data_IF_815200475992
#
_entry.id   IF_815200475992
#
_cell.length_a   1.000
_cell.length_b   1.000
_cell.length_c   1.000
_cell.angle_alpha   90.00
_cell.angle_beta   90.00
_cell.angle_gamma   90.00
#
_symmetry.space_group_name_H-M   'P 1'
#
loop_
_entity.id
_entity.type
_entity.pdbx_description
1 polymer ?
#
# COMPACT_ATOMS: atom_id res chain seq x y z
N UNK A 1 25.07 13.83 21.17
CA UNK A 1 25.62 12.78 19.96
C UNK A 1 26.34 11.89 20.72
N UNK A 2 26.70 11.15 21.61
CA UNK A 2 27.39 10.02 21.80
C UNK A 2 27.14 9.39 21.10
N UNK A 3 28.37 8.90 20.20
CA UNK A 3 28.41 7.66 18.98
C UNK A 3 29.07 5.99 19.90
N UNK A 4 29.50 6.84 21.06
CA UNK A 4 30.23 5.94 21.80
C UNK A 4 30.52 5.87 23.16
N UNK A 5 29.98 4.71 24.31
CA UNK A 5 29.90 5.23 25.58
C UNK A 5 31.54 4.52 25.98
N UNK A 6 32.72 4.96 26.64
CA UNK A 6 33.76 4.96 26.76
C UNK A 6 33.59 3.77 28.30
N UNK A 7 34.15 2.74 27.97
CA UNK A 7 34.29 1.71 29.08
C UNK A 7 35.66 2.02 29.39
N UNK A 8 35.41 2.26 31.15
CA UNK A 8 36.35 2.49 32.10
C UNK A 8 36.78 1.53 33.26
N UNK A 9 37.91 0.93 33.07
CA UNK A 9 38.37 0.67 34.50
C UNK A 9 39.58 0.98 35.00
N UNK A 10 39.64 1.33 36.22
CA UNK A 10 40.74 1.73 37.52
C UNK A 10 41.03 3.37 36.73
N UNK A 11 39.80 3.71 36.78
CA UNK A 11 40.04 5.52 36.10
C UNK A 11 40.65 5.66 34.77
N UNK A 12 41.37 4.91 33.92
CA UNK A 12 41.41 4.52 32.42
C UNK A 12 40.34 4.38 31.80
N UNK A 13 40.48 4.70 30.48
CA UNK A 13 39.43 4.63 28.99
C UNK A 13 40.39 3.30 28.96
N UNK A 14 39.56 2.30 28.58
CA UNK A 14 40.27 0.83 28.36
C UNK A 14 39.75 0.40 27.05
N UNK A 15 38.25 1.48 26.70
CA UNK A 15 37.81 0.68 25.32
C UNK A 15 36.12 1.66 24.86
N UNK A 16 35.85 1.45 23.85
CA UNK A 16 34.35 2.40 23.95
C UNK A 16 33.57 1.29 23.00
N UNK A 17 32.31 1.11 23.43
CA UNK A 17 31.19 0.70 23.35
C UNK A 17 30.35 1.17 22.27
N UNK A 18 29.85 1.29 21.26
CA UNK A 18 28.98 1.85 20.38
C UNK A 18 27.23 1.18 21.41
N UNK A 19 26.43 2.10 21.24
CA UNK A 19 25.06 1.44 21.67
C UNK A 19 24.37 0.44 20.76
N UNK A 20 24.30 0.45 19.83
CA UNK A 20 24.76 -0.53 18.32
C UNK A 20 25.04 -1.77 19.05
N UNK A 21 26.63 -1.77 19.07
CA UNK A 21 27.23 -3.10 19.66
C UNK A 21 26.72 -3.32 20.76
N UNK A 22 25.99 -2.72 21.98
CA UNK A 22 25.49 -2.73 23.63
C UNK A 22 24.21 -3.55 23.04
N UNK A 23 23.14 -2.96 22.08
CA UNK A 23 21.92 -3.61 21.65
C UNK A 23 22.07 -4.95 20.70
N UNK A 24 23.40 -4.96 19.83
CA UNK A 24 23.54 -6.04 18.82
C UNK A 24 24.05 -7.31 20.22
N UNK A 25 24.76 -6.89 21.15
CA UNK A 25 25.28 -8.26 22.05
C UNK A 25 24.21 -8.36 22.86
N UNK A 26 23.15 -7.87 23.43
CA UNK A 26 22.19 -7.85 24.32
C UNK A 26 21.14 -8.56 23.24
N UNK A 27 20.89 -8.85 22.00
CA UNK A 27 19.70 -9.34 20.97
C UNK A 27 20.71 -10.30 20.63
N UNK A 28 22.09 -11.01 20.69
CA UNK A 28 23.02 -12.12 20.22
C UNK A 28 22.32 -12.58 21.64
N UNK A 29 23.01 -12.43 22.61
CA UNK A 29 22.85 -13.60 23.92
C UNK A 29 21.08 -13.73 24.08
N UNK A 30 19.97 -13.22 23.97
CA UNK A 30 18.86 -13.46 23.73
C UNK A 30 18.53 -14.75 23.05
N UNK A 31 19.12 -14.45 21.46
CA UNK A 31 18.88 -15.29 20.87
C UNK A 31 19.71 -16.66 20.73
N UNK A 32 20.76 -16.42 21.35
CA UNK A 32 21.89 -17.83 22.11
C UNK A 32 21.32 -18.36 23.43
N UNK A 33 20.14 -18.19 24.17
CA UNK A 33 19.57 -18.66 25.18
C UNK A 33 17.82 -19.44 24.65
N UNK A 34 17.62 -18.94 23.36
CA UNK A 34 16.81 -19.53 22.23
C UNK A 34 17.32 -20.44 20.99
N UNK A 35 18.81 -21.06 21.45
CA UNK A 35 19.50 -21.71 20.37
C UNK A 35 18.84 -21.91 18.79
N UNK A 36 18.36 -20.38 18.84
CA UNK A 36 19.01 -19.59 16.86
C UNK A 36 19.81 -19.45 16.54
N UNK A 37 20.68 -20.24 15.96
CA UNK A 37 21.55 -20.10 15.19
C UNK A 37 22.07 -18.35 14.81
N UNK A 38 23.27 -18.25 14.59
CA UNK A 38 23.67 -17.07 13.87
C UNK A 38 24.21 -17.57 12.31
N UNK A 39 22.77 -17.24 11.08
CA UNK A 39 22.53 -17.28 10.09
C UNK A 39 23.39 -15.98 9.13
N UNK A 40 24.46 -15.46 9.13
CA UNK A 40 25.14 -14.55 8.51
C UNK A 40 25.21 -15.69 6.87
N UNK A 41 24.73 -15.08 5.46
CA UNK A 41 25.06 -15.75 4.59
C UNK A 41 25.76 -15.78 4.82
N UNK A 42 26.75 -16.72 4.65
CA UNK A 42 28.46 -17.18 4.17
C UNK A 42 28.24 -17.85 2.59
N UNK A 43 28.23 -17.27 1.90
CA UNK A 43 27.97 -17.77 0.38
C UNK A 43 29.15 -16.88 -0.39
N UNK A 44 30.13 -17.35 -1.03
CA UNK A 44 30.95 -16.98 -1.70
C UNK A 44 30.30 -15.96 -2.77
N UNK A 45 30.43 -14.81 -3.21
CA UNK A 45 29.28 -14.34 -3.96
C UNK A 45 29.31 -15.07 -5.20
N UNK A 46 28.35 -14.93 -6.22
CA UNK A 46 27.81 -15.25 -7.46
C UNK A 46 28.25 -14.17 -8.00
N UNK A 47 29.53 -14.29 -8.61
CA UNK A 47 29.93 -13.13 -9.51
C UNK A 47 30.12 -13.85 -11.15
N UNK A 48 28.97 -13.27 -12.22
CA UNK A 48 29.58 -14.58 -13.25
C UNK A 48 28.33 -14.56 -14.65
N UNK A 49 26.93 -14.52 -13.88
CA UNK A 49 26.10 -14.61 -14.68
C UNK A 49 25.54 -13.54 -15.29
N UNK A 50 25.99 -13.33 -16.99
CA UNK A 50 25.27 -12.02 -17.81
C UNK A 50 23.69 -12.19 -18.40
N UNK A 51 23.11 -11.23 -17.71
CA UNK A 51 22.01 -10.93 -18.16
C UNK A 51 21.66 -9.75 -19.18
N UNK A 52 22.46 -9.35 -20.01
CA UNK A 52 22.27 -8.55 -20.74
C UNK A 52 21.58 -9.08 -22.13
N UNK A 53 21.67 -9.66 -22.35
CA UNK A 53 20.19 -10.83 -23.20
C UNK A 53 18.78 -10.52 -22.76
N UNK A 54 19.02 -11.12 -21.28
CA UNK A 54 17.11 -10.93 -20.75
C UNK A 54 17.22 -9.50 -20.77
N UNK A 55 18.05 -8.49 -20.33
CA UNK A 55 17.51 -7.51 -20.32
C UNK A 55 17.19 -6.72 -21.66
N UNK A 56 17.89 -7.26 -22.99
CA UNK A 56 17.38 -6.42 -23.84
C UNK A 56 15.94 -6.98 -24.36
N UNK A 57 15.92 -8.79 -23.74
CA UNK A 57 14.58 -9.18 -24.31
C UNK A 57 13.45 -8.85 -23.33
N UNK A 58 13.05 -8.48 -22.22
CA UNK A 58 12.83 -8.08 -21.44
C UNK A 58 11.93 -6.57 -21.16
N UNK A 59 13.38 -5.97 -21.60
CA UNK A 59 12.94 -4.45 -21.44
C UNK A 59 12.63 -4.20 -22.28
N UNK A 60 11.37 -2.75 -22.50
CA UNK A 60 11.41 -2.14 -23.60
C UNK A 60 12.58 -1.26 -23.88
N UNK A 61 12.93 -1.47 -24.95
CA UNK A 61 13.80 -0.74 -26.01
C UNK A 61 14.08 0.69 -25.75
N UNK A 62 13.48 1.36 -25.11
CA UNK A 62 13.46 2.67 -24.38
C UNK A 62 14.20 2.40 -23.35
N UNK A 63 14.00 1.77 -22.38
CA UNK A 63 14.84 1.58 -20.88
C UNK A 63 16.02 0.96 -21.12
N UNK A 64 16.17 -0.31 -22.09
CA UNK A 64 17.53 -0.69 -21.98
C UNK A 64 18.50 -0.07 -22.72
N UNK A 65 17.80 1.03 -23.63
CA UNK A 65 18.72 2.11 -24.00
C UNK A 65 19.21 3.28 -22.75
N UNK A 66 18.52 3.28 -21.91
CA UNK A 66 18.65 4.36 -20.64
C UNK A 66 19.52 3.42 -19.80
N UNK A 67 19.67 2.03 -19.63
CA UNK A 67 20.32 1.35 -18.63
C UNK A 67 21.73 1.40 -19.55
N UNK A 68 22.00 1.41 -21.19
CA UNK A 68 23.17 1.44 -21.52
C UNK A 68 23.50 3.09 -21.45
N UNK A 69 22.88 4.18 -21.57
CA UNK A 69 23.60 5.32 -21.47
C UNK A 69 23.87 5.43 -20.11
N UNK A 70 23.64 5.07 -19.29
CA UNK A 70 23.65 4.79 -17.41
C UNK A 70 24.83 4.46 -16.96
N UNK A 71 25.18 3.06 -17.72
CA UNK A 71 26.63 2.85 -17.75
C UNK A 71 27.36 3.47 -18.35
N UNK A 72 27.03 4.32 -19.07
CA UNK A 72 28.20 5.25 -20.03
C UNK A 72 28.31 6.52 -19.28
N UNK A 73 27.42 6.87 -19.01
CA UNK A 73 27.33 8.33 -18.23
C UNK A 73 28.37 7.50 -16.63
N UNK A 74 27.82 6.66 -16.05
CA UNK A 74 28.85 6.53 -15.24
C UNK A 74 30.06 6.18 -15.10
N UNK A 75 30.69 5.18 -15.79
CA UNK A 75 32.18 5.28 -16.39
C UNK A 75 33.02 6.49 -16.72
N UNK A 76 32.27 7.40 -17.32
CA UNK A 76 32.62 8.89 -17.78
C UNK A 76 32.87 9.68 -16.32
N UNK A 77 32.23 9.56 -15.47
CA UNK A 77 32.23 9.70 -14.06
C UNK A 77 32.96 9.50 -12.75
N UNK A 78 33.44 8.39 -13.46
CA UNK A 78 34.56 7.30 -12.86
C UNK A 78 33.69 6.55 -11.65
N UNK A 79 32.18 6.48 -11.71
CA UNK A 79 31.10 5.91 -10.80
C UNK A 79 30.55 4.39 -11.35
N UNK A 80 30.20 3.91 -10.20
CA UNK A 80 30.02 2.12 -10.69
C UNK A 80 28.19 2.65 -10.41
N UNK A 81 27.68 2.25 -11.75
CA UNK A 81 25.79 2.11 -11.63
C UNK A 81 25.73 0.75 -11.54
N UNK A 82 24.48 0.68 -11.25
CA UNK A 82 24.08 -0.91 -10.40
C UNK A 82 22.14 -0.91 -10.41
N UNK A 83 21.67 -1.45 -11.64
CA UNK A 83 20.19 -1.40 -11.71
C UNK A 83 19.83 -2.91 -10.09
N UNK A 84 18.99 -2.41 -9.67
CA UNK A 84 18.96 -3.14 -7.96
C UNK A 84 17.41 -3.02 -7.82
N UNK A 85 17.19 -4.05 -6.81
CA UNK A 85 15.92 -4.21 -6.03
C UNK A 85 14.94 -4.93 -6.61
N UNK A 86 13.30 -4.57 -6.90
CA UNK A 86 12.54 -5.19 -7.06
C UNK A 86 12.39 -5.50 -8.62
N UNK A 87 13.00 -4.46 -9.39
CA UNK A 87 12.93 -5.15 -11.13
C UNK A 87 14.04 -6.38 -11.16
N UNK A 88 15.16 -6.32 -10.53
CA UNK A 88 16.09 -7.31 -10.79
C UNK A 88 15.26 -8.39 -10.17
N UNK A 89 14.79 -8.72 -9.33
CA UNK A 89 13.99 -9.56 -8.78
C UNK A 89 12.91 -10.24 -9.67
N UNK A 90 11.86 -9.50 -10.27
CA UNK A 90 10.90 -9.66 -11.00
C UNK A 90 11.60 -10.05 -12.28
N UNK A 91 12.71 -9.49 -12.96
CA UNK A 91 13.24 -9.61 -14.24
C UNK A 91 13.80 -11.12 -14.02
N UNK A 92 14.50 -11.55 -12.88
CA UNK A 92 14.38 -13.24 -13.05
C UNK A 92 13.18 -14.18 -12.48
N UNK A 93 12.21 -13.16 -12.10
CA UNK A 93 10.58 -14.49 -12.55
C UNK A 93 10.23 -14.38 -13.64
N UNK A 94 10.82 -13.58 -14.73
CA UNK A 94 10.28 -13.36 -16.07
C UNK A 94 9.11 -12.38 -15.64
N UNK A 95 8.87 -11.57 -14.76
CA UNK A 95 7.91 -10.79 -14.53
C UNK A 95 8.36 -9.20 -15.20
N UNK A 96 7.57 -9.08 -16.12
CA UNK A 96 7.77 -7.28 -16.52
C UNK A 96 7.73 -6.05 -15.40
N UNK A 97 8.45 -5.72 -15.17
CA UNK A 97 8.56 -4.52 -13.56
C UNK A 97 9.22 -3.28 -13.73
N UNK A 98 8.57 -2.24 -14.19
CA UNK A 98 9.11 -0.99 -15.17
C UNK A 98 9.35 -0.11 -13.92
N UNK A 99 9.82 -0.43 -12.12
CA UNK A 99 9.96 0.63 -11.57
C UNK A 99 11.41 0.31 -12.04
N UNK A 100 12.66 1.29 -12.43
CA UNK A 100 13.71 1.20 -12.58
C UNK A 100 14.45 2.10 -11.84
N UNK A 101 15.26 1.09 -10.64
CA UNK A 101 16.24 1.74 -9.45
C UNK A 101 17.63 1.42 -9.96
N UNK A 102 18.09 2.73 -10.18
CA UNK A 102 19.97 2.66 -10.26
C UNK A 102 20.56 3.06 -9.20
N UNK A 103 21.64 2.48 -8.53
CA UNK A 103 22.17 3.02 -7.08
C UNK A 103 23.34 3.13 -7.99
N UNK A 104 23.94 4.26 -7.73
CA UNK A 104 25.46 4.70 -8.08
C UNK A 104 26.42 4.26 -6.60
N UNK A 105 26.93 4.07 -6.89
CA UNK A 105 28.56 3.98 -5.91
C UNK A 105 29.31 5.54 -6.36
N UNK A 106 28.77 6.95 -5.87
CA UNK A 106 29.40 7.76 -6.65
C UNK A 106 28.43 8.67 -6.13
N UNK A 107 28.78 9.99 -6.88
CA UNK A 107 27.26 10.98 -6.82
C UNK A 107 26.27 10.58 -7.60
N UNK A 108 24.77 10.43 -6.76
CA UNK A 108 23.86 9.93 -7.71
C UNK A 108 22.99 10.52 -8.22
N UNK A 109 22.66 12.04 -7.55
CA UNK A 109 22.70 13.43 -7.96
C UNK A 109 22.97 13.91 -8.65
N UNK A 110 24.24 13.77 -8.83
CA UNK A 110 25.11 14.58 -10.20
C UNK A 110 24.95 13.63 -11.32
N UNK A 111 24.92 12.44 -10.98
CA UNK A 111 24.71 11.46 -12.41
C UNK A 111 23.22 11.20 -13.09
N UNK A 112 22.53 11.95 -12.03
CA UNK A 112 20.99 11.74 -12.59
C UNK A 112 20.85 13.45 -13.35
N UNK A 113 21.23 14.42 -12.89
CA UNK A 113 21.23 15.26 -13.78
C UNK A 113 22.02 15.58 -14.98
N UNK A 114 23.22 14.80 -15.41
CA UNK A 114 23.56 14.33 -16.56
C UNK A 114 23.03 13.28 -17.65
N UNK A 115 22.25 12.36 -16.70
CA UNK A 115 21.29 11.23 -16.91
C UNK A 115 19.91 12.23 -17.79
N UNK A 116 19.38 13.21 -17.33
CA UNK A 116 18.20 13.87 -16.82
C UNK A 116 18.50 14.86 -18.92
N UNK A 117 19.59 15.56 -18.89
CA UNK A 117 20.40 15.77 -20.11
C UNK A 117 20.48 15.07 -21.07
N UNK A 118 21.13 13.87 -20.86
CA UNK A 118 21.41 13.01 -22.42
C UNK A 118 19.95 12.59 -22.59
N UNK A 119 18.93 12.47 -22.06
CA UNK A 119 17.87 11.97 -22.20
C UNK A 119 16.57 12.90 -22.15
N UNK A 120 17.13 14.11 -22.53
CA UNK A 120 15.63 15.47 -22.55
C UNK A 120 14.77 14.98 -21.65
N UNK A 121 14.63 14.30 -19.94
CA UNK A 121 14.18 14.20 -18.81
C UNK A 121 14.06 15.61 -18.11
N UNK A 122 13.21 15.28 -17.34
CA UNK A 122 12.84 15.76 -16.42
C UNK A 122 13.58 15.14 -15.17
N UNK A 123 14.40 16.29 -14.17
CA UNK A 123 14.85 15.86 -12.73
C UNK A 123 14.79 16.28 -11.72
N UNK A 124 14.10 15.86 -10.38
CA UNK A 124 13.93 16.19 -9.29
C UNK A 124 14.82 15.92 -8.57
N UNK A 125 15.35 16.68 -7.48
CA UNK A 125 16.36 15.80 -6.80
C UNK A 125 16.49 16.25 -4.63
N UNK A 126 16.29 15.49 -4.46
CA UNK A 126 16.27 15.26 -3.27
C UNK A 126 17.53 15.13 -1.99
N UNK A 127 18.29 16.10 -1.91
CA UNK A 127 19.29 16.52 -1.50
C UNK A 127 20.02 15.85 -0.26
N UNK A 128 18.83 15.92 0.73
CA UNK A 128 19.11 15.28 1.90
C UNK A 128 18.82 13.55 1.93
N UNK A 129 18.68 12.83 1.22
CA UNK A 129 18.75 11.73 1.23
C UNK A 129 19.72 10.91 0.29
N UNK A 130 20.13 12.07 -0.78
CA UNK A 130 21.53 11.60 -1.86
C UNK A 130 20.68 11.01 -3.11
N UNK A 131 19.14 11.35 -3.59
CA UNK A 131 18.10 10.33 -4.61
C UNK A 131 17.74 12.04 -5.33
N UNK A 132 17.43 11.09 -5.95
CA UNK A 132 17.15 11.91 -7.47
C UNK A 132 15.95 10.71 -8.35
N UNK A 133 15.02 11.46 -9.01
CA UNK A 133 13.82 10.66 -9.95
C UNK A 133 14.28 11.79 -11.17
N UNK A 134 14.18 10.41 -12.04
CA UNK A 134 14.36 11.23 -13.54
C UNK A 134 12.82 10.51 -14.11
N UNK A 135 12.12 11.74 -14.73
CA UNK A 135 10.93 11.30 -15.96
C UNK A 135 11.12 11.50 -16.46
N UNK A 136 10.96 10.71 -17.87
CA UNK A 136 10.50 10.53 -19.37
C UNK A 136 9.12 11.17 -19.71
N UNK A 137 8.34 11.10 -20.64
CA UNK A 137 7.32 11.15 -21.05
C UNK A 137 6.59 9.64 -20.67
N UNK A 138 6.94 8.32 -20.22
CA UNK A 138 6.44 7.45 -20.03
C UNK A 138 7.21 6.34 -18.98
N UNK A 139 8.54 6.82 -18.38
CA UNK A 139 8.99 5.97 -17.70
C UNK A 139 8.99 7.36 -16.05
N UNK A 140 9.42 6.90 -15.14
CA UNK A 140 10.29 7.27 -14.09
C UNK A 140 11.41 5.88 -13.42
N UNK A 141 12.07 7.02 -13.29
CA UNK A 141 13.56 6.08 -12.78
C UNK A 141 13.80 6.72 -11.60
N UNK A 142 14.06 5.87 -10.61
CA UNK A 142 14.59 6.53 -9.10
C UNK A 142 16.01 6.01 -9.11
N UNK A 143 16.81 6.91 -8.76
CA UNK A 143 18.32 7.18 -8.92
C UNK A 143 18.56 7.31 -7.01
N UNK A 144 20.00 6.77 -7.06
CA UNK A 144 20.22 6.98 -5.24
C UNK A 144 21.63 6.60 -5.36
N UNK A 145 22.25 7.39 -4.06
CA UNK A 145 23.31 7.35 -4.06
C UNK A 145 23.80 5.95 -3.45
N UNK A 146 24.64 4.83 -3.55
CA UNK A 146 25.22 4.10 -2.43
C UNK A 146 25.11 4.28 -0.88
N UNK A 147 24.60 3.66 0.05
CA UNK A 147 25.01 4.22 1.11
C UNK A 147 24.42 3.28 2.50
N UNK A 148 25.32 3.41 3.59
CA UNK A 148 25.19 2.73 4.71
C UNK A 148 24.41 3.33 5.41
N UNK A 149 23.29 2.68 6.02
CA UNK A 149 22.37 3.13 7.30
C UNK A 149 22.71 2.70 8.45
N UNK A 150 22.83 3.78 9.32
CA UNK A 150 22.45 3.69 11.00
C UNK A 150 21.89 3.90 11.95
N UNK A 151 21.16 3.08 12.39
CA UNK A 151 19.97 3.15 13.10
C UNK A 151 20.29 3.33 14.66
N UNK A 152 19.74 4.81 15.01
CA UNK A 152 19.91 5.32 16.29
C UNK A 152 18.91 4.24 17.36
N UNK A 153 18.37 3.66 17.70
CA UNK A 153 17.16 3.21 18.25
C UNK A 153 16.02 2.37 17.27
N UNK A 154 16.41 1.18 17.71
CA UNK A 154 14.76 0.28 17.30
C UNK A 154 14.19 0.50 16.42
N UNK A 155 13.61 0.47 15.20
CA UNK A 155 12.25 1.25 14.71
C UNK A 155 12.50 2.76 14.13
N UNK A 156 13.75 3.24 14.57
CA UNK A 156 14.14 4.81 14.03
C UNK A 156 14.28 4.46 12.92
N UNK A 157 14.10 5.74 12.40
CA UNK A 157 14.36 6.84 10.60
C UNK A 157 15.68 6.07 10.77
N UNK A 158 16.80 5.85 9.77
CA UNK A 158 17.88 5.94 9.86
C UNK A 158 18.76 6.70 9.47
N UNK A 159 20.35 7.22 9.57
CA UNK A 159 21.15 8.08 8.86
C UNK A 159 21.96 7.61 8.22
N UNK A 160 22.55 8.28 6.91
CA UNK A 160 22.53 7.69 5.95
C UNK A 160 24.32 8.22 5.37
N UNK A 161 25.21 7.36 4.89
CA UNK A 161 26.07 7.89 4.88
C UNK A 161 26.99 7.04 3.29
N UNK A 162 27.78 7.75 2.49
CA UNK A 162 28.05 7.19 1.02
C UNK A 162 28.97 6.08 1.80
N UNK A 163 28.66 4.34 0.53
CA UNK A 163 29.30 3.43 0.67
C UNK A 163 28.68 2.52 -0.27
N UNK A 164 29.92 1.55 -0.58
CA UNK A 164 29.46 0.63 -1.08
C UNK A 164 28.23 -0.07 -1.51
N UNK A 165 28.25 -0.52 -2.70
CA UNK A 165 27.12 -1.52 -3.16
C UNK A 165 26.71 -2.36 -2.30
N UNK A 166 27.81 -3.51 -1.84
CA UNK A 166 27.64 -4.07 -0.70
C UNK A 166 26.99 -4.20 0.34
N UNK A 167 27.49 -2.75 0.93
CA UNK A 167 27.16 -1.90 1.95
C UNK A 167 25.45 -1.65 1.69
N UNK A 168 25.07 -1.19 0.61
CA UNK A 168 23.81 -0.40 0.40
C UNK A 168 22.74 -1.62 0.08
N UNK A 169 23.14 -2.84 -0.16
CA UNK A 169 22.35 -3.70 -0.68
C UNK A 169 22.44 -4.98 1.00
N UNK A 170 23.00 -4.77 1.54
CA UNK A 170 23.62 -5.26 3.36
C UNK A 170 22.07 -4.35 4.14
N UNK A 171 21.46 -3.42 3.86
CA UNK A 171 20.45 -2.64 5.12
C UNK A 171 19.36 -2.77 4.48
N UNK A 172 18.94 -4.02 3.37
CA UNK A 172 17.36 -3.84 2.49
C UNK A 172 16.89 -5.27 3.10
N UNK A 173 15.84 -5.73 3.29
CA UNK A 173 15.03 -6.54 4.03
C UNK A 173 15.01 -7.93 4.08
N UNK A 174 15.14 -8.58 2.43
CA UNK A 174 14.77 -9.54 1.96
C UNK A 174 16.27 -10.06 1.32
N UNK A 175 16.80 -11.36 1.18
CA UNK A 175 18.05 -12.05 0.01
C UNK A 175 17.58 -11.49 -0.83
N UNK A 176 16.25 -11.95 -1.49
CA UNK A 176 15.53 -11.89 -3.03
C UNK A 176 15.18 -10.35 -3.59
N UNK A 177 15.56 -9.30 -2.70
CA UNK A 177 15.96 -8.17 -2.77
C UNK A 177 17.56 -7.24 -2.77
N UNK A 178 17.92 -7.85 -2.75
CA UNK A 178 19.87 -7.72 -2.52
C UNK A 178 20.37 -8.05 -3.69
N UNK A 179 19.54 -8.28 -4.63
CA UNK A 179 20.02 -8.68 -6.24
C UNK A 179 20.14 -7.67 -7.19
N UNK A 180 21.87 -7.27 -7.49
CA UNK A 180 22.16 -6.35 -8.10
C UNK A 180 22.39 -6.27 -9.61
N UNK A 181 22.53 -5.43 -10.90
CA UNK A 181 23.31 -5.97 -12.04
C UNK A 181 23.99 -4.87 -12.87
N UNK A 182 25.66 -5.15 -12.78
CA UNK A 182 26.13 -3.97 -13.31
C UNK A 182 25.75 -3.17 -14.67
N UNK A 183 26.18 -1.66 -14.28
CA UNK A 183 25.90 -1.07 -15.40
C UNK A 183 26.74 -0.59 -16.64
N UNK A 184 27.88 -0.61 -15.94
CA UNK A 184 28.91 0.07 -16.77
C UNK A 184 29.35 -0.73 -17.86
N UNK A 185 29.94 -0.12 -19.22
CA UNK A 185 29.98 -0.80 -20.24
C UNK A 185 30.52 -2.02 -20.00
N UNK A 186 31.59 -2.10 -19.60
CA UNK A 186 32.78 -3.41 -19.30
C UNK A 186 31.90 -4.64 -18.53
N UNK A 187 31.23 -4.52 -17.87
CA UNK A 187 30.34 -5.62 -17.05
C UNK A 187 29.31 -5.74 -17.23
N UNK A 188 28.46 -4.94 -18.39
CA UNK A 188 27.15 -4.41 -18.73
C UNK A 188 26.06 -6.17 -18.62
N UNK A 189 25.02 -5.93 -17.25
CA UNK A 189 24.66 -7.14 -17.20
C UNK A 189 25.33 -7.98 -16.08
N UNK A 190 26.31 -7.76 -15.85
CA UNK A 190 26.58 -8.92 -14.82
C UNK A 190 26.10 -8.75 -13.11
N UNK A 191 25.29 -10.02 -13.26
CA UNK A 191 24.58 -9.94 -11.87
C UNK A 191 25.68 -10.17 -10.43
N UNK A 192 25.08 -9.35 -9.92
CA UNK A 192 25.91 -9.51 -8.51
C UNK A 192 25.18 -9.91 -7.14
N UNK A 193 25.35 -11.47 -6.96
CA UNK A 193 24.23 -11.62 -5.56
C UNK A 193 25.16 -12.08 -4.66
N UNK A 194 25.71 -11.22 -3.18
CA UNK A 194 26.62 -11.21 -2.25
C UNK A 194 25.55 -12.09 -0.89
N UNK A 195 24.60 -12.10 -0.77
CA UNK A 195 23.80 -12.81 0.25
C UNK A 195 22.90 -14.04 -0.21
N UNK A 196 23.02 -14.65 -1.44
CA UNK A 196 22.46 -15.58 -2.14
C UNK A 196 20.83 -15.50 -2.45
N UNK A 197 20.66 -14.46 -2.81
CA UNK A 197 18.96 -13.95 -3.60
C UNK A 197 18.62 -14.98 -4.60
N UNK A 198 19.75 -15.47 -5.19
CA UNK A 198 19.48 -16.11 -6.44
C UNK A 198 18.98 -17.48 -5.89
N UNK A 199 20.07 -17.77 -4.68
CA UNK A 199 19.26 -19.37 -3.92
C UNK A 199 18.01 -19.48 -3.68
N UNK A 200 17.84 -18.04 -2.69
CA UNK A 200 16.26 -18.11 -1.83
C UNK A 200 15.49 -17.87 -3.32
N UNK A 201 15.55 -17.43 -3.97
CA UNK A 201 14.90 -17.06 -5.47
C UNK A 201 14.30 -18.05 -6.17
N UNK A 202 15.27 -19.27 -6.05
CA UNK A 202 14.65 -20.70 -7.14
C UNK A 202 13.94 -21.72 -5.54
N UNK A 203 14.84 -21.68 -4.28
CA UNK A 203 13.81 -22.33 -3.71
C UNK A 203 12.25 -21.47 -2.95
N UNK A 204 12.49 -20.63 -3.24
CA UNK A 204 10.96 -19.94 -3.32
C UNK A 204 11.08 -19.39 -1.65
N UNK A 205 12.15 -18.64 -1.16
CA UNK A 205 11.98 -18.45 0.17
C UNK A 205 12.49 -17.00 0.22
N UNK A 206 11.27 -16.40 1.59
CA UNK A 206 11.79 -15.65 2.08
C UNK A 206 12.89 -15.51 3.67
N UNK A 207 14.00 -14.84 3.38
CA UNK A 207 15.00 -14.68 4.27
C UNK A 207 15.65 -13.46 4.23
N UNK A 208 15.89 -13.30 6.09
CA UNK A 208 16.37 -11.73 6.00
C UNK A 208 17.84 -11.69 6.42
N UNK A 209 18.39 -10.36 5.76
CA UNK A 209 19.93 -10.32 5.75
C UNK A 209 21.00 -11.34 7.05
N UNK A 210 20.25 -10.91 7.93
CA UNK A 210 20.79 -10.81 9.47
C UNK A 210 19.95 -10.55 10.62
N UNK A 211 20.23 -11.15 12.09
CA UNK A 211 19.41 -11.64 13.25
C UNK A 211 19.05 -10.12 13.39
N UNK A 212 19.48 -8.99 13.36
CA UNK A 212 19.13 -7.46 13.58
C UNK A 212 17.92 -7.32 12.91
N UNK A 213 17.56 -7.98 11.93
CA UNK A 213 16.63 -7.15 10.50
C UNK A 213 15.53 -6.59 11.30
N UNK A 214 14.79 -7.29 12.02
CA UNK A 214 13.45 -6.95 12.75
C UNK A 214 13.65 -6.02 13.86
N UNK A 215 14.86 -5.96 14.45
CA UNK A 215 15.16 -4.77 15.29
C UNK A 215 15.68 -3.26 14.61
N UNK A 216 16.05 -3.59 13.59
CA UNK A 216 16.35 -1.91 13.17
C UNK A 216 14.83 -1.44 12.23
N UNK A 217 13.78 -2.74 11.64
CA UNK A 217 13.11 -2.38 10.86
C UNK A 217 11.15 -3.37 11.38
N UNK A 218 10.71 -3.62 12.31
CA UNK A 218 9.80 -4.20 12.63
C UNK A 218 8.83 -4.51 11.53
N UNK A 219 8.43 -3.08 10.56
CA UNK A 219 7.56 -3.60 10.18
C UNK A 219 8.13 -4.60 8.79
N UNK A 220 9.46 -4.69 8.44
CA UNK A 220 9.55 -6.24 8.11
C UNK A 220 8.95 -7.19 7.84
N UNK A 221 8.67 -6.77 9.11
CA UNK A 221 7.53 -8.56 9.51
C UNK A 221 6.56 -8.77 8.93
N UNK A 222 5.53 -7.30 8.31
CA UNK A 222 4.35 -7.37 7.86
C UNK A 222 4.92 -7.81 6.55
N UNK A 223 5.69 -7.02 5.70
CA UNK A 223 6.38 -6.86 4.55
C UNK A 223 6.67 -8.37 4.37
N UNK A 224 7.52 -9.54 4.97
CA UNK A 224 7.54 -10.50 5.05
C UNK A 224 6.25 -11.59 4.21
N UNK A 225 5.88 -11.29 5.23
CA UNK A 225 4.07 -12.16 5.00
C UNK A 225 3.59 -11.66 3.46
N UNK A 226 3.05 -10.31 3.31
CA UNK A 226 3.32 -9.73 2.04
C UNK A 226 3.82 -10.55 0.67
N UNK A 227 5.22 -10.34 0.94
CA UNK A 227 6.10 -11.07 -0.30
C UNK A 227 5.45 -12.68 0.24
N UNK A 228 5.54 -13.18 1.24
CA UNK A 228 5.92 -14.37 0.95
C UNK A 228 3.96 -14.72 0.22
N UNK A 229 2.94 -14.57 0.84
CA UNK A 229 1.64 -14.36 0.03
C UNK A 229 1.48 -14.03 -1.38
N UNK A 230 2.08 -12.75 -1.97
CA UNK A 230 2.47 -12.06 -3.13
C UNK A 230 3.35 -12.85 -4.10
N UNK A 231 4.03 -13.46 -3.69
CA UNK A 231 5.00 -14.37 -4.38
C UNK A 231 4.65 -16.27 -4.40
N UNK A 232 4.00 -16.21 -3.44
CA UNK A 232 3.74 -17.89 -3.24
C UNK A 232 5.37 -18.37 -2.50
N UNK A 233 5.56 -17.85 -1.93
CA UNK A 233 6.61 -18.20 -1.13
C UNK A 233 7.21 -18.82 0.23
N UNK A 234 8.18 -19.16 1.22
CA UNK A 234 7.97 -19.59 2.08
C UNK A 234 8.71 -18.89 2.90
N UNK A 235 8.60 -18.35 3.75
CA UNK A 235 9.27 -17.56 5.17
C UNK A 235 10.23 -19.07 5.59
N UNK A 236 11.55 -18.83 5.83
CA UNK A 236 12.57 -19.29 6.01
C UNK A 236 12.47 -19.98 7.63
N UNK A 237 12.49 -20.74 7.96
CA UNK A 237 12.54 -20.90 9.46
C UNK A 237 13.21 -19.94 10.89
N UNK A 238 14.04 -19.64 10.45
CA UNK A 238 15.50 -19.10 10.97
C UNK A 238 14.42 -17.40 11.02
N UNK A 239 13.49 -16.63 9.76
CA UNK A 239 13.24 -15.55 9.56
C UNK A 239 11.97 -15.16 10.44
N UNK A 240 11.32 -16.73 10.18
CA UNK A 240 10.08 -16.80 11.56
C UNK A 240 10.47 -16.99 12.56
N UNK A 241 11.27 -17.37 13.21
CA UNK A 241 12.28 -17.18 14.52
C UNK A 241 12.15 -16.12 15.06
N UNK A 242 13.11 -15.35 14.28
CA UNK A 242 13.06 -14.27 14.66
C UNK A 242 12.10 -13.33 14.59
N UNK A 243 11.21 -13.02 13.58
CA UNK A 243 9.93 -12.73 13.84
C UNK A 243 9.27 -12.80 14.92
N UNK A 244 9.10 -14.04 15.51
CA UNK A 244 8.81 -14.26 16.91
C UNK A 244 8.70 -13.87 17.88
N UNK A 245 10.53 -13.74 17.78
CA UNK A 245 11.50 -12.83 18.87
C UNK A 245 11.24 -11.86 19.44
N UNK A 246 10.94 -10.87 17.83
CA UNK A 246 10.48 -9.73 17.95
C UNK A 246 9.62 -9.13 18.36
N UNK A 247 8.40 -9.96 18.73
CA UNK A 247 7.22 -9.65 19.25
C UNK A 247 7.34 -10.16 20.82
N UNK A 248 8.14 -11.18 21.08
CA UNK A 248 8.42 -11.23 22.65
C UNK A 248 9.04 -10.05 23.29
N UNK A 249 9.96 -9.05 22.38
CA UNK A 249 10.54 -8.30 22.91
C UNK A 249 10.05 -7.07 22.83
N UNK A 250 8.76 -7.50 22.39
CA UNK A 250 7.71 -5.83 22.43
C UNK A 250 8.57 -4.70 21.33
N UNK A 251 9.25 -5.30 20.19
CA UNK A 251 10.18 -4.24 19.58
C UNK A 251 8.74 -3.50 18.36
N UNK A 252 7.72 -4.25 18.26
CA UNK A 252 6.79 -3.77 17.37
C UNK A 252 5.89 -2.06 17.92
N UNK A 253 6.12 -1.98 19.64
CA UNK A 253 5.68 -0.55 20.33
C UNK A 253 6.30 0.47 19.89
N UNK A 254 7.12 0.41 19.43
CA UNK A 254 8.08 1.53 19.12
C UNK A 254 8.04 1.45 17.85
N UNK A 255 7.28 0.88 16.87
CA UNK A 255 6.65 1.01 15.12
C UNK A 255 5.72 2.31 15.34
N UNK A 256 5.80 3.27 14.49
CA UNK A 256 5.09 4.00 13.96
C UNK A 256 3.54 3.48 13.83
N UNK A 257 2.62 4.66 14.20
CA UNK A 257 1.56 3.48 13.67
C UNK A 257 1.17 3.59 11.65
N UNK A 258 2.16 4.81 11.33
CA UNK A 258 1.43 5.08 10.42
C UNK A 258 2.38 4.03 9.23
N UNK A 259 3.09 3.88 9.72
CA UNK A 259 4.05 2.55 8.44
C UNK A 259 3.60 1.61 9.13
N UNK A 260 3.08 0.86 9.88
CA UNK A 260 2.33 -0.40 9.96
C UNK A 260 0.86 -0.23 9.64
N UNK A 261 0.35 0.75 9.28
CA UNK A 261 -0.97 1.48 8.25
C UNK A 261 -0.33 1.04 7.05
N UNK A 262 0.25 2.08 6.61
CA UNK A 262 0.80 1.64 4.66
C UNK A 262 1.33 0.07 4.71
N UNK A 263 1.89 -0.75 5.37
CA UNK A 263 2.39 -2.24 5.00
C UNK A 263 0.72 -2.90 5.24
N UNK A 264 -0.03 -2.70 5.73
CA UNK A 264 -1.32 -3.31 5.88
C UNK A 264 -1.95 -2.90 4.54
N UNK A 265 -1.99 -1.81 4.69
CA UNK A 265 -2.91 -1.30 3.39
C UNK A 265 -1.87 -1.75 1.78
N UNK A 266 -1.22 -2.12 1.46
CA UNK A 266 -0.23 -2.83 0.64
C UNK A 266 -0.28 -4.06 0.37
N UNK A 267 -0.46 -4.80 1.61
CA UNK A 267 -0.87 -6.05 1.67
C UNK A 267 -2.28 -6.30 1.18
N UNK A 268 -3.79 -5.08 1.54
CA UNK A 268 -4.83 -5.88 1.31
C UNK A 268 -4.75 -5.08 -0.17
N UNK A 269 -3.97 -4.58 -0.98
CA UNK A 269 -3.52 -4.05 -2.17
C UNK A 269 -3.21 -4.92 -3.03
N UNK A 270 -2.27 -5.92 -2.87
CA UNK A 270 -1.63 -6.35 -3.44
C UNK A 270 -1.38 -8.09 -3.55
N UNK A 271 -1.87 -8.35 -2.65
CA UNK A 271 -2.75 -9.91 -2.13
C UNK A 271 -3.67 -10.10 -2.05
N UNK A 272 -3.78 -11.45 -1.71
CA UNK A 272 -5.49 -12.40 -1.06
C UNK A 272 -5.61 -11.95 0.09
N UNK A 273 -6.34 -10.80 0.32
CA UNK A 273 -6.63 -10.54 1.85
C UNK A 273 -7.20 -12.03 3.09
N UNK A 274 -7.79 -12.54 2.65
CA UNK A 274 -7.80 -14.22 3.27
C UNK A 274 -6.70 -14.83 4.00
N UNK A 275 -5.80 -15.24 2.89
CA UNK A 275 -4.58 -15.53 2.52
C UNK A 275 -3.89 -14.95 4.06
N UNK A 276 -3.41 -13.67 3.34
CA UNK A 276 -3.05 -12.99 4.37
C UNK A 276 -3.26 -12.75 5.73
N UNK A 277 -4.58 -12.16 6.41
CA UNK A 277 -4.63 -12.09 7.30
C UNK A 277 -4.81 -13.50 8.28
N UNK A 278 -4.73 -14.63 7.57
CA UNK A 278 -4.42 -15.82 8.04
C UNK A 278 -3.09 -15.82 8.66
N UNK A 279 -2.01 -15.78 7.52
CA UNK A 279 -0.64 -15.81 7.86
C UNK A 279 -0.11 -14.78 8.73
N UNK A 280 -0.73 -13.56 8.93
CA UNK A 280 -0.99 -12.63 9.89
C UNK A 280 -0.80 -13.42 11.64
N UNK A 281 -2.00 -13.67 11.19
CA UNK A 281 -2.66 -14.52 12.85
C UNK A 281 -1.65 -15.53 13.08
N UNK A 282 -1.26 -16.43 11.98
CA UNK A 282 -0.48 -17.37 12.65
C UNK A 282 1.37 -17.11 13.16
N UNK A 283 1.51 -15.98 12.57
CA UNK A 283 2.76 -15.43 13.20
C UNK A 283 2.48 -14.53 14.45
N UNK A 284 1.18 -14.00 14.91
CA UNK A 284 1.02 -13.14 16.44
C UNK A 284 0.79 -11.69 15.74
N UNK A 285 1.25 -11.42 14.12
CA UNK A 285 1.43 -10.30 14.31
C UNK A 285 -0.30 -9.28 14.18
N UNK A 286 -1.23 -9.83 14.08
CA UNK A 286 -2.36 -9.48 14.08
C UNK A 286 -2.71 -8.68 15.79
N UNK A 287 -2.27 -9.80 16.34
CA UNK A 287 -2.17 -8.94 17.93
C UNK A 287 -0.93 -7.58 18.38
N UNK A 288 -0.01 -7.56 17.63
CA UNK A 288 0.68 -6.43 17.19
C UNK A 288 -0.14 -5.13 16.93
N UNK A 289 -1.06 -5.24 16.19
CA UNK A 289 -1.66 -4.05 16.23
C UNK A 289 -3.49 -3.80 17.28
N UNK A 290 -4.05 -4.94 17.92
CA UNK A 290 -4.45 -4.85 18.81
C UNK A 290 -4.51 -6.57 19.65
N UNK A 291 -4.47 -6.81 20.82
CA UNK A 291 -4.80 -7.99 21.09
C UNK A 291 -6.15 -8.46 20.80
N UNK A 292 -7.76 -7.58 20.41
CA UNK A 292 -8.43 -8.57 19.91
C UNK A 292 -8.83 -8.52 18.73
N UNK A 293 -7.88 -8.47 18.16
CA UNK A 293 -8.02 -8.40 16.52
C UNK A 293 -7.19 -10.18 16.11
N UNK A 294 -8.48 -10.59 16.01
CA UNK A 294 -8.09 -12.38 15.83
C UNK A 294 -8.56 -12.75 14.36
N UNK A 295 -7.99 -13.86 13.95
CA UNK A 295 -8.37 -14.25 12.66
C UNK A 295 -9.50 -15.28 12.91
N UNK A 296 -10.70 -14.85 12.61
CA UNK A 296 -11.59 -16.40 12.94
C UNK A 296 -12.45 -16.45 11.81
N UNK A 297 -13.60 -17.42 12.08
CA UNK A 297 -14.19 -18.18 10.60
C UNK A 297 -15.74 -16.95 10.26
N UNK A 298 -15.35 -16.14 11.35
CA UNK A 298 -16.89 -15.20 10.96
C UNK A 298 -15.96 -14.31 10.59
N UNK A 299 -14.87 -13.74 10.90
CA UNK A 299 -13.71 -12.53 9.47
C UNK A 299 -13.65 -13.32 8.18
N UNK A 300 -13.38 -14.65 8.58
CA UNK A 300 -13.39 -15.29 6.72
C UNK A 300 -14.09 -15.34 5.40
N UNK A 301 -15.21 -15.65 6.78
CA UNK A 301 -16.55 -15.29 5.89
C UNK A 301 -17.23 -13.75 5.32
N UNK A 302 -16.73 -13.36 6.24
CA UNK A 302 -16.84 -11.90 6.24
C UNK A 302 -16.26 -11.00 4.57
N UNK A 303 -14.94 -11.76 4.49
CA UNK A 303 -14.14 -11.48 3.54
C UNK A 303 -14.46 -12.13 1.89
N UNK A 304 -14.66 -13.76 2.55
CA UNK A 304 -15.57 -14.14 0.90
C UNK A 304 -16.95 -13.81 0.60
N UNK A 305 -17.37 -13.12 1.29
CA UNK A 305 -18.93 -12.70 1.21
C UNK A 305 -18.27 -11.19 0.25
N UNK A 306 -17.40 -10.49 0.73
CA UNK A 306 -16.89 -9.15 0.26
C UNK A 306 -16.34 -9.86 -1.47
N UNK A 307 -15.21 -10.89 -1.34
CA UNK A 307 -14.60 -10.68 -2.95
C UNK A 307 -15.65 -10.97 -3.77
N UNK A 308 -16.79 -12.00 -3.39
CA UNK A 308 -18.05 -12.35 -3.97
C UNK A 308 -19.14 -10.95 -4.41
N UNK A 309 -19.27 -9.44 -3.68
CA UNK A 309 -19.97 -8.73 -3.59
C UNK A 309 -18.77 -7.45 -4.74
N UNK A 310 -17.41 -7.65 -4.52
CA UNK A 310 -16.39 -7.17 -5.37
C UNK A 310 -16.47 -7.59 -6.84
N UNK A 311 -16.63 -9.48 -7.15
CA UNK A 311 -16.74 -9.87 -8.38
C UNK A 311 -17.89 -9.48 -8.74
N UNK A 312 -19.36 -9.67 -8.13
CA UNK A 312 -20.33 -8.96 -8.82
C UNK A 312 -20.24 -7.87 -9.59
N UNK A 313 -19.70 -6.56 -8.70
CA UNK A 313 -19.48 -5.24 -9.04
C UNK A 313 -18.43 -5.22 -10.17
N UNK A 314 -17.66 -5.63 -10.31
CA UNK A 314 -16.56 -5.71 -11.59
C UNK A 314 -17.19 -6.42 -13.02
N UNK A 315 -18.39 -7.22 -12.61
CA UNK A 315 -18.74 -7.45 -13.53
C UNK A 315 -19.90 -6.39 -14.42
N UNK A 316 -20.62 -5.41 -13.88
CA UNK A 316 -20.92 -4.42 -14.11
C UNK A 316 -20.01 -3.45 -14.91
N UNK A 317 -19.11 -3.79 -15.37
CA UNK A 317 -17.89 -2.85 -15.81
C UNK A 317 -18.17 -1.18 -15.86
N UNK A 318 -18.22 -0.95 -14.77
CA UNK A 318 -18.47 0.39 -14.29
C UNK A 318 -16.87 1.37 -13.88
N UNK A 319 -16.88 2.10 -14.75
CA UNK A 319 -15.43 2.92 -14.72
C UNK A 319 -14.85 3.76 -12.95
N UNK A 320 -15.87 3.16 -12.27
CA UNK A 320 -15.19 3.60 -10.90
C UNK A 320 -14.54 3.06 -10.13
N UNK A 321 -13.19 2.97 -9.52
CA UNK A 321 -11.96 2.79 -9.35
C UNK A 321 -12.75 2.63 -7.73
N UNK A 322 -12.56 1.59 -7.16
CA UNK A 322 -12.90 0.81 -5.44
C UNK A 322 -11.38 1.07 -4.72
N UNK A 323 -11.47 1.86 -3.52
CA UNK A 323 -10.25 1.85 -2.62
C UNK A 323 -9.94 0.38 -2.31
N UNK A 324 -9.66 -0.93 -2.70
CA UNK A 324 -9.63 -1.91 -2.03
C UNK A 324 -8.77 -2.15 -0.60
N UNK A 325 -8.00 -0.81 -0.57
CA UNK A 325 -7.37 -0.91 0.87
C UNK A 325 -8.55 -0.37 1.97
N UNK A 326 -9.29 0.19 1.72
CA UNK A 326 -10.64 0.88 2.44
C UNK A 326 -11.53 0.09 3.25
N UNK A 327 -11.81 -0.48 1.80
CA UNK A 327 -12.93 -1.69 1.70
C UNK A 327 -12.63 -3.07 2.67
N UNK A 328 -11.28 -3.29 2.68
CA UNK A 328 -10.66 -4.47 3.22
C UNK A 328 -10.48 -4.21 4.79
N UNK A 329 -9.96 -2.64 5.42
CA UNK A 329 -9.95 -1.85 6.44
C UNK A 329 -11.90 -2.22 7.28
N UNK A 330 -12.52 -1.65 6.16
CA UNK A 330 -13.82 -1.82 6.81
C UNK A 330 -14.26 -3.08 7.00
N UNK A 331 -14.15 -4.78 6.22
CA UNK A 331 -13.83 -5.46 6.86
C UNK A 331 -13.64 -6.51 7.91
N UNK A 332 -12.06 -5.91 7.92
CA UNK A 332 -11.02 -6.77 9.05
C UNK A 332 -11.64 -6.00 10.61
N UNK A 333 -12.56 -4.28 10.68
CA UNK A 333 -12.89 -4.07 11.72
C UNK A 333 -14.04 -4.16 12.38
N UNK A 334 -15.22 -4.29 11.11
CA UNK A 334 -16.63 -4.53 11.70
C UNK A 334 -17.17 -5.98 12.60
N UNK A 335 -16.54 -6.23 12.92
CA UNK A 335 -16.93 -7.33 14.02
C UNK A 335 -16.08 -6.87 15.11
N UNK A 336 -15.75 -6.15 15.62
CA UNK A 336 -14.66 -5.29 16.95
C UNK A 336 -15.79 -4.40 17.31
N UNK A 337 -15.77 -3.90 18.61
CA UNK A 337 -16.92 -3.13 19.42
C UNK A 337 -15.86 -1.90 19.14
N UNK A 338 -16.65 -0.97 19.21
CA UNK A 338 -16.55 0.70 18.86
C UNK A 338 -14.87 0.93 19.13
N UNK A 339 -15.19 0.18 20.31
CA UNK A 339 -13.63 1.06 21.57
C UNK A 339 -12.44 0.15 21.00
N UNK A 340 -12.75 -0.81 20.31
CA UNK A 340 -11.46 -2.04 19.80
C UNK A 340 -11.36 -0.99 18.69
N UNK A 341 -12.54 -0.60 17.91
CA UNK A 341 -11.75 -0.02 16.48
C UNK A 341 -11.33 1.47 16.67
N UNK A 342 -11.56 2.16 17.53
CA UNK A 342 -10.85 3.30 18.23
C UNK A 342 -9.30 3.27 18.30
N UNK A 343 -8.99 2.42 19.46
CA UNK A 343 -8.19 1.63 19.91
C UNK A 343 -7.25 1.15 18.56
N UNK A 344 -7.50 0.77 17.64
CA UNK A 344 -6.87 0.01 16.27
C UNK A 344 -6.32 1.38 15.61
N UNK A 345 -7.45 2.40 15.29
CA UNK A 345 -7.02 3.27 14.42
C UNK A 345 -6.32 4.71 15.22
N UNK A 346 -6.26 4.68 16.26
CA UNK A 346 -5.27 5.42 17.00
C UNK A 346 -4.07 4.52 16.82
N UNK A 347 -3.94 3.56 16.95
CA UNK A 347 -2.43 2.16 16.67
C UNK A 347 -1.60 2.28 15.22
N UNK A 348 -2.49 3.07 14.05
CA UNK A 348 -2.22 2.50 12.73
C UNK A 348 -2.45 4.25 12.73
N UNK A 349 -2.55 5.19 13.21
CA UNK A 349 -2.74 6.67 13.11
C UNK A 349 -2.71 7.28 11.43
N UNK A 350 -4.18 6.74 10.77
CA UNK A 350 -4.18 7.31 9.79
C UNK A 350 -4.84 9.05 9.48
N UNK A 351 -4.76 9.12 8.37
CA UNK A 351 -5.21 10.41 8.39
C UNK A 351 -6.94 10.92 9.15
N UNK A 352 -7.11 11.57 9.60
CA UNK A 352 -8.36 12.16 9.94
C UNK A 352 -9.53 11.79 9.35
N UNK A 353 -9.06 12.02 8.03
CA UNK A 353 -10.76 11.76 7.11
C UNK A 353 -10.34 10.61 7.04
N UNK A 354 -9.28 9.48 7.09
CA UNK A 354 -9.84 8.03 6.96
C UNK A 354 -10.30 7.51 8.49
N UNK A 355 -9.56 8.12 9.29
CA UNK A 355 -10.26 7.23 10.66
C UNK A 355 -12.11 7.40 10.51
N UNK A 356 -12.11 8.39 10.37
CA UNK A 356 -13.85 9.04 10.52
C UNK A 356 -14.79 8.23 9.69
N UNK A 357 -14.15 8.11 8.02
CA UNK A 357 -14.36 7.38 7.37
C UNK A 357 -14.78 5.98 7.20
N UNK A 358 -13.81 5.44 8.15
CA UNK A 358 -14.15 3.57 8.73
C UNK A 358 -14.85 3.61 9.95
N UNK A 359 -14.74 4.68 10.72
CA UNK A 359 -15.64 4.23 12.05
C UNK A 359 -17.11 4.64 11.18
N UNK A 360 -17.53 5.79 10.52
CA UNK A 360 -18.87 5.94 10.31
C UNK A 360 -18.75 4.82 9.17
N UNK A 361 -18.34 4.72 8.27
CA UNK A 361 -18.76 3.98 7.30
C UNK A 361 -19.06 2.59 7.48
N UNK A 362 -18.30 1.94 9.03
CA UNK A 362 -18.91 0.57 9.63
C UNK A 362 -20.29 0.77 10.43
N UNK A 363 -20.44 1.99 10.59
CA UNK A 363 -21.95 2.31 11.23
C UNK A 363 -22.60 2.15 10.24
N UNK A 364 -22.81 3.06 9.17
CA UNK A 364 -23.82 3.26 7.69
C UNK A 364 -23.49 1.99 7.52
N UNK A 365 -22.81 1.17 7.58
CA UNK A 365 -23.22 -0.59 6.54
C UNK A 365 -23.81 -0.94 7.39
N UNK A 366 -23.92 -1.32 8.77
CA UNK A 366 -24.76 -1.61 9.79
C UNK A 366 -25.98 -1.25 9.81
N UNK A 367 -26.09 0.34 9.64
CA UNK A 367 -27.68 1.02 9.54
C UNK A 367 -27.77 0.37 8.30
N UNK A 368 -27.92 0.67 6.85
CA UNK A 368 -28.06 -0.16 5.89
C UNK A 368 -28.63 -1.46 5.86
N UNK A 369 -27.82 -2.40 6.17
CA UNK A 369 -28.56 -3.51 6.50
C UNK A 369 -29.60 -4.04 7.27
N UNK A 370 -29.27 -2.93 8.40
CA UNK A 370 -30.86 -3.26 9.18
C UNK A 370 -32.04 -2.22 8.85
N UNK A 371 -31.66 -1.21 8.70
CA UNK A 371 -32.80 0.12 8.37
C UNK A 371 -33.31 0.39 6.72
N UNK A 372 -32.54 -0.19 5.51
CA UNK A 372 -32.87 0.29 4.61
C UNK A 372 -34.36 -0.63 3.75
N UNK A 373 -35.36 0.29 3.58
CA UNK A 373 -36.73 -0.32 3.50
C UNK A 373 -36.55 -1.01 1.88
N UNK A 374 -37.06 -2.45 1.48
CA UNK A 374 -37.62 -2.61 0.04
C UNK A 374 -38.60 -2.34 -0.35
N UNK A 375 -39.49 -1.65 -0.26
CA UNK A 375 -40.99 -1.34 -0.58
C UNK A 375 -40.93 0.18 -0.56
N UNK A 376 -39.90 1.01 -0.12
CA UNK A 376 -39.53 2.50 -0.32
C UNK A 376 -38.62 3.07 -1.30
N UNK A 377 -38.73 2.91 -2.93
CA UNK A 377 -37.89 3.38 -3.58
C UNK A 377 -36.73 4.81 -3.37
N UNK A 378 -37.94 6.12 -2.83
CA UNK A 378 -37.45 7.01 -2.54
C UNK A 378 -36.81 7.16 -1.38
N UNK A 379 -36.98 6.49 -0.21
CA UNK A 379 -36.29 6.47 1.27
C UNK A 379 -35.03 5.74 0.97
N UNK A 380 -34.84 4.44 0.10
CA UNK A 380 -33.52 3.95 0.19
C UNK A 380 -32.80 4.38 -1.03
N UNK A 381 -32.94 5.55 -1.91
CA UNK A 381 -32.58 6.12 -2.66
C UNK A 381 -31.89 7.46 -1.89
N UNK A 382 -32.86 7.94 -1.31
CA UNK A 382 -31.98 9.27 -0.31
C UNK A 382 -31.18 8.41 0.95
N UNK A 383 -31.11 7.49 1.38
CA UNK A 383 -30.47 6.62 2.11
C UNK A 383 -29.00 6.23 1.65
N UNK A 384 -29.03 5.89 0.31
CA UNK A 384 -27.72 5.73 -0.66
C UNK A 384 -26.69 6.64 -0.82
N UNK A 385 -27.76 7.83 -1.35
CA UNK A 385 -27.23 8.51 -2.09
C UNK A 385 -25.99 9.56 -1.64
N UNK A 386 -26.00 9.74 0.05
CA UNK A 386 -24.91 10.09 0.84
C UNK A 386 -23.65 9.32 1.05
N UNK A 387 -23.84 8.07 0.96
CA UNK A 387 -22.62 7.04 1.08
C UNK A 387 -22.37 6.76 -0.11
N UNK A 388 -20.88 6.35 0.79
CA UNK A 388 -19.51 5.94 -0.39
C UNK A 388 -19.97 4.92 -0.81
N UNK A 389 -19.32 4.52 -2.08
CA UNK A 389 -19.21 3.41 -2.67
C UNK A 389 -19.23 2.07 -1.90
N UNK A 390 -17.70 2.21 -1.31
CA UNK A 390 -17.14 1.35 -0.45
C UNK A 390 -17.89 0.75 0.49
N UNK A 391 -18.63 1.31 1.14
CA UNK A 391 -19.42 1.45 2.26
C UNK A 391 -21.01 0.70 1.32
N UNK A 392 -21.25 0.88 0.93
CA UNK A 392 -22.31 0.71 0.04
C UNK A 392 -22.29 -1.11 -0.78
N UNK A 393 -21.09 -1.52 -0.94
CA UNK A 393 -20.53 -2.69 -1.33
C UNK A 393 -20.10 -3.48 -0.01
N UNK A 394 -19.58 -2.91 0.98
CA UNK A 394 -19.28 -3.60 2.27
C UNK A 394 -20.96 -3.95 2.96
N UNK A 395 -21.68 -2.62 3.08
CA UNK A 395 -23.03 -3.26 3.24
C UNK A 395 -23.61 -4.20 2.89
N UNK A 396 -23.76 -4.39 1.31
CA UNK A 396 -24.14 -5.71 0.64
C UNK A 396 -23.50 -6.78 1.12
N UNK A 397 -22.05 -7.25 1.25
CA UNK A 397 -21.56 -8.24 1.76
C UNK A 397 -21.65 -8.65 2.97
N UNK A 398 -22.19 -7.79 3.86
CA UNK A 398 -22.60 -8.17 5.45
C UNK A 398 -23.87 -8.81 5.60
N UNK A 399 -24.77 -8.07 4.84
CA UNK A 399 -26.80 -8.40 4.70
C UNK A 399 -26.64 -10.28 4.26
N UNK A 400 -27.27 -10.69 4.61
CA UNK A 400 -28.01 -12.14 4.28
C UNK A 400 -29.19 -11.85 3.78
N UNK A 401 -30.05 -10.70 3.72
CA UNK A 401 -31.60 -10.62 3.33
C UNK A 401 -31.02 -10.08 1.41
N UNK A 402 -32.27 -11.12 0.71
CA UNK A 402 -31.95 -10.62 -0.55
C UNK A 402 -32.33 -9.45 -0.78
N UNK A 403 -33.62 -9.35 -0.09
CA UNK A 403 -34.09 -7.88 -1.25
C UNK A 403 -32.91 -6.92 -0.48
N UNK A 404 -32.61 -6.37 -0.17
CA UNK A 404 -32.05 -5.19 0.64
C UNK A 404 -30.44 -5.06 -0.17
N UNK A 405 -29.84 -6.31 -0.65
CA UNK A 405 -29.03 -6.46 -1.36
C UNK A 405 -29.71 -5.91 -2.89
N UNK A 406 -30.69 -6.64 -3.31
CA UNK A 406 -31.54 -6.31 -4.55
C UNK A 406 -31.49 -4.59 -4.72
N UNK A 407 -31.41 -3.83 -3.20
CA UNK A 407 -31.98 -2.50 -3.23
C UNK A 407 -31.21 -1.51 -3.35
N UNK A 408 -29.58 -2.32 -3.00
CA UNK A 408 -28.05 -1.72 -2.99
C UNK A 408 -27.73 -1.84 -4.59
N UNK A 409 -28.02 -3.00 -4.83
CA UNK A 409 -27.50 -3.17 -6.42
C UNK A 409 -28.50 -2.81 -7.51
N UNK A 410 -29.84 -2.15 -7.50
CA UNK A 410 -31.00 -1.34 -8.01
C UNK A 410 -30.40 0.00 -7.99
N UNK A 411 -29.51 0.31 -6.79
CA UNK A 411 -29.05 1.94 -6.30
C UNK A 411 -28.41 2.35 -7.47
N UNK A 412 -27.17 0.87 -7.54
CA UNK A 412 -25.78 1.22 -7.93
C UNK A 412 -25.46 0.79 -9.50
N UNK A 413 -26.83 0.04 -10.27
CA UNK A 413 -27.02 -0.13 -11.62
C UNK A 413 -28.06 0.97 -12.44
N UNK A 414 -29.05 1.48 -11.78
CA UNK A 414 -30.15 2.43 -12.33
C UNK A 414 -30.10 3.80 -11.70
N UNK A 415 -30.34 3.53 -10.34
CA UNK A 415 -31.35 4.58 -9.73
C UNK A 415 -30.32 6.06 -9.32
N UNK A 416 -29.37 5.80 -9.47
CA UNK A 416 -27.58 6.67 -8.69
C UNK A 416 -27.92 7.50 -10.28
N UNK A 417 -28.14 7.26 -11.18
CA UNK A 417 -27.96 7.60 -12.87
C UNK A 417 -29.16 8.74 -13.17
N UNK A 418 -30.28 8.50 -12.55
CA UNK A 418 -31.50 8.94 -12.96
C UNK A 418 -31.51 10.69 -12.37
N UNK A 419 -31.65 11.49 -13.15
CA UNK A 419 -31.62 12.82 -12.94
C UNK A 419 -32.80 13.26 -13.97
N UNK A 420 -33.27 14.48 -13.29
CA UNK A 420 -34.30 15.45 -13.77
C UNK A 420 -33.71 15.69 -15.23
N UNK A 421 -34.57 15.16 -15.75
CA UNK A 421 -34.07 16.55 -17.55
C UNK A 421 -34.33 17.66 -17.67
N UNK A 422 -35.28 18.51 -16.84
CA UNK A 422 -35.16 19.58 -16.44
C UNK A 422 -34.15 20.14 -15.53
N UNK A 423 -33.65 21.22 -15.20
CA UNK A 423 -32.39 22.20 -14.56
C UNK A 423 -33.42 23.18 -14.30
N UNK A 424 -32.22 24.27 -13.44
CA UNK A 424 -32.72 25.67 -12.96
C UNK A 424 -32.58 26.53 -14.08
N UNK A 425 -32.49 26.55 -15.45
CA UNK A 425 -32.39 27.22 -16.18
C UNK A 425 -33.45 26.75 -16.69
N UNK A 426 -34.26 25.26 -17.12
CA UNK A 426 -35.90 25.46 -17.84
C UNK A 426 -36.39 25.85 -16.70
N UNK A 427 -36.68 25.73 -15.50
CA UNK A 427 -37.36 26.36 -13.88
C UNK A 427 -37.72 27.96 -14.56
N UNK A 428 -36.13 28.79 -14.73
CA UNK A 428 -36.28 29.85 -15.43
C UNK A 428 -36.77 30.48 -16.21
N UNK A 429 -36.90 29.69 -17.06
CA UNK A 429 -37.82 29.74 -18.46
C UNK A 429 -39.36 29.47 -18.46
N UNK A 430 -39.85 28.79 -17.18
CA UNK A 430 -40.79 28.36 -17.17
C UNK A 430 -41.63 29.81 -16.14
N UNK A 431 -40.85 30.64 -15.69
CA UNK A 431 -41.22 31.99 -15.00
C UNK A 431 -41.06 31.77 -13.75
N UNK A 432 -40.78 30.85 -13.66
CA UNK A 432 -40.12 30.51 -11.88
C UNK A 432 -39.01 31.65 -11.16
N UNK A 433 -39.64 32.22 -10.20
CA UNK A 433 -38.22 33.36 -9.88
C UNK A 433 -36.88 32.17 -9.08
N UNK A 434 -35.52 32.58 -9.28
CA UNK A 434 -34.76 31.75 -8.57
C UNK A 434 -34.72 32.08 -6.97
N UNK A 435 -34.60 31.11 -6.67
CA UNK A 435 -34.77 30.87 -4.83
C UNK A 435 -35.08 29.08 -4.39
N UNK A 436 -34.75 28.95 -3.08
CA UNK A 436 -35.16 27.92 -2.40
C UNK A 436 -36.24 26.55 -2.89
N UNK A 437 -36.82 27.25 -3.52
CA UNK A 437 -38.21 26.44 -4.20
C UNK A 437 -37.81 26.07 -5.30
N UNK A 438 -36.77 26.06 -6.02
CA UNK A 438 -35.93 25.30 -6.79
C UNK A 438 -35.27 24.15 -6.54
N UNK A 439 -34.50 24.30 -5.59
CA UNK A 439 -33.79 22.72 -5.10
C UNK A 439 -35.30 22.11 -4.49
N UNK A 440 -36.12 22.62 -4.07
CA UNK A 440 -37.40 21.60 -3.82
C UNK A 440 -38.01 21.27 -5.03
N UNK A 441 -38.28 21.95 -6.19
CA UNK A 441 -39.28 21.39 -6.99
C UNK A 441 -38.13 19.87 -7.62
N UNK A 442 -36.88 20.66 -8.25
CA UNK A 442 -36.29 19.72 -8.45
C UNK A 442 -35.81 18.52 -7.62
N UNK A 443 -36.21 18.07 -6.58
CA UNK A 443 -36.35 17.59 -5.32
C UNK A 443 -37.51 16.52 -5.49
N UNK A 444 -38.43 17.51 -5.63
CA UNK A 444 -39.28 16.22 -5.97
C UNK A 444 -39.57 15.52 -7.27
N UNK A 445 -39.54 16.31 -8.45
CA UNK A 445 -39.39 15.90 -9.61
C UNK A 445 -38.66 14.56 -9.76
N UNK A 446 -37.33 14.56 -9.33
CA UNK A 446 -36.74 13.21 -8.64
C UNK A 446 -37.25 12.34 -8.16
N UNK A 447 -37.93 12.49 -7.16
CA UNK A 447 -38.85 11.46 -6.22
C UNK A 447 -39.66 11.09 -7.04
N UNK A 448 -40.70 11.78 -7.76
CA UNK A 448 -41.64 10.86 -8.85
C UNK A 448 -41.07 10.53 -10.12
N UNK A 449 -39.64 11.02 -10.42
CA UNK A 449 -38.59 9.91 -11.60
C UNK A 449 -38.45 8.82 -11.05
N UNK A 450 -37.81 8.55 -9.88
CA UNK A 450 -37.71 7.32 -9.01
C UNK A 450 -38.52 6.11 -8.82
N UNK A 451 -39.80 7.00 -8.70
CA UNK A 451 -40.92 6.02 -8.78
C UNK A 451 -41.49 5.84 -10.16
N UNK A 452 -40.49 5.97 -10.98
CA UNK A 452 -41.05 5.46 -12.48
C UNK A 452 -42.34 6.59 -12.97
N UNK A 453 -42.49 7.35 -12.42
CA UNK A 453 -43.57 8.10 -13.09
C UNK A 453 -43.60 9.33 -14.06
N UNK A 454 -42.38 9.74 -14.50
CA UNK A 454 -41.78 10.87 -15.29
C UNK A 454 -40.86 9.97 -16.04
N UNK A 455 -41.12 10.09 -17.49
CA UNK A 455 -40.21 9.73 -18.20
C UNK A 455 -39.59 10.70 -19.52
N UNK A 456 -40.86 11.62 -19.70
CA UNK A 456 -40.26 12.61 -20.62
C UNK A 456 -40.08 14.08 -20.16
N UNK A 457 -39.88 14.92 -20.76
CA UNK A 457 -39.91 16.29 -20.82
C UNK A 457 -41.09 17.17 -20.26
N UNK A 458 -41.83 16.45 -21.30
CA UNK A 458 -43.39 17.34 -21.24
C UNK A 458 -44.15 16.44 -19.66
N UNK A 459 -43.68 15.14 -19.41
CA UNK A 459 -44.33 14.87 -17.98
C UNK A 459 -44.02 15.36 -16.76
N UNK A 460 -42.63 15.68 -17.05
CA UNK A 460 -41.94 17.19 -15.53
C UNK A 460 -42.16 18.05 -15.71
N UNK A 461 -42.41 18.76 -17.03
CA UNK A 461 -42.67 20.39 -17.04
C UNK A 461 -44.42 20.53 -16.54
N UNK A 462 -45.51 19.25 -16.97
CA UNK A 462 -46.73 19.52 -16.01
C UNK A 462 -46.82 19.11 -14.63
N UNK A 463 -45.82 18.44 -14.35
CA UNK A 463 -45.44 18.04 -12.80
C UNK A 463 -44.96 19.38 -12.56
N UNK A 464 -44.21 19.90 -12.74
CA UNK A 464 -43.75 21.57 -11.86
C UNK A 464 -45.39 22.09 -12.00
N UNK A 465 -45.90 22.48 -13.27
CA UNK A 465 -46.78 23.32 -13.43
C UNK A 465 -48.03 22.64 -12.39
N UNK A 466 -48.66 21.78 -11.83
CA UNK A 466 -49.13 21.43 -11.35
C UNK A 466 -48.68 21.55 -9.66
N UNK A 467 -47.86 21.36 -9.77
CA UNK A 467 -47.24 21.92 -8.34
C UNK A 467 -46.88 23.28 -7.78
N UNK A 468 -46.39 24.03 -8.90
CA UNK A 468 -46.73 25.42 -8.55
C UNK A 468 -47.70 26.66 -8.36
N UNK A 469 -49.22 25.86 -9.06
CA UNK A 469 -50.25 25.54 -8.26
C UNK A 469 -50.87 25.29 -6.44
N UNK A 470 -50.18 24.31 -6.23
CA UNK A 470 -49.93 24.14 -5.05
C UNK A 470 -49.27 25.47 -4.01
N UNK A 471 -48.03 25.50 -4.81
CA UNK A 471 -47.53 26.82 -3.77
C UNK A 471 -48.00 27.98 -3.89
N UNK A 472 -47.95 28.76 -4.82
CA UNK A 472 -48.73 29.76 -5.23
C UNK A 472 -50.60 29.70 -5.43
N UNK A 473 -51.38 28.95 -4.56
CA UNK A 473 -52.68 29.08 -4.87
C UNK A 473 -53.19 30.56 -5.49
N UNK A 474 -53.78 30.44 -6.69
CA UNK A 474 -54.16 31.45 -7.17
C UNK A 474 -55.54 32.19 -6.70
N UNK A 475 -55.18 33.57 -5.64
CA UNK A 475 -56.20 34.14 -5.08
C UNK A 475 -57.68 34.03 -5.99
N UNK A 476 -58.97 33.21 -5.56
CA UNK A 476 -60.06 34.03 -6.28
C UNK A 476 -60.04 35.24 -6.96
#
# INVERSE_FOLDING_TARGET
NQRFTPVIENGKVVGAITRTDLLRTLYEEFLRRRKIEEVTPKEKPIIGRNLATILKEKFPQEVFNILKISGEIAEGLGYSAYLVGGCVRDLLRGEENLDIDIVIEGDGISFAKLLGEKINAKVRTHQKFGTAQVFTNNLKLDVATARTEYYESPAALPKVESSSIKKDLYRRDFTINTLAVKLNSKDFGLLIDFFGGLRDLREKTIRVLHNLSFVEDPTRAFRAVRFSERFGFKISKHTENLIKSAIEMNLFDKLSGSRLYEELLLSFNETDPVMTLKRLSEYGLLKVINPNLNFTEELENTFRSLQETLSWFNLLFLEEKIDKGLINLLALLSKLKEEDIKSIMERLAPSPKIKEMVINGIRKAKELTQKIPYNDIVTSYKMLKSVKLEVILFAMSLTKDRQKKKVMANYLTELRSIKPILKGDDLKKMGIEPGPIYSKLLQELLEEKLKGKLNTREEEESFIKRRLQTYFPVSP
#
